data_IF_830347868550
#
_entry.id   IF_830347868550
#
_cell.length_a   1.000
_cell.length_b   1.000
_cell.length_c   1.000
_cell.angle_alpha   90.00
_cell.angle_beta   90.00
_cell.angle_gamma   90.00
#
_symmetry.space_group_name_H-M   'P 1'
#
loop_
_entity.id
_entity.type
_entity.pdbx_description
1 polymer ?
#
# COMPACT_ATOMS: atom_id res chain seq x y z
N UNK A 1 21.71 5.70 -11.97
CA UNK A 1 20.71 4.39 -11.20
C UNK A 1 21.10 4.61 -9.87
N UNK A 2 19.93 4.34 -8.77
CA UNK A 2 20.33 4.39 -7.10
C UNK A 2 19.65 2.81 -6.46
N UNK A 3 20.20 3.18 -5.43
CA UNK A 3 19.60 2.07 -4.33
C UNK A 3 18.17 2.20 -4.12
N UNK A 4 17.29 2.75 -4.49
CA UNK A 4 16.01 2.68 -4.48
C UNK A 4 14.65 2.28 -5.36
N UNK A 5 13.73 2.42 -5.37
CA UNK A 5 13.05 2.26 -6.41
C UNK A 5 11.48 2.96 -5.96
N UNK A 6 10.82 3.91 -6.66
CA UNK A 6 9.29 4.36 -6.48
C UNK A 6 8.96 4.06 -6.93
N UNK A 7 7.67 3.45 -5.96
CA UNK A 7 6.75 2.45 -5.36
C UNK A 7 5.17 3.07 -5.74
N UNK A 8 4.42 2.93 -6.76
CA UNK A 8 3.14 4.22 -6.98
C UNK A 8 1.80 3.14 -6.01
N UNK A 9 1.22 3.66 -4.65
CA UNK A 9 0.20 3.00 -4.42
C UNK A 9 -0.69 3.90 -4.06
N UNK A 10 -0.95 5.07 -5.23
CA UNK A 10 -2.26 5.89 -5.81
C UNK A 10 -3.31 4.77 -5.11
N UNK A 11 -4.12 4.01 -5.98
CA UNK A 11 -5.07 3.14 -6.03
C UNK A 11 -5.04 1.93 -4.61
N UNK A 12 -4.25 2.33 -3.49
CA UNK A 12 -4.21 1.59 -2.08
C UNK A 12 -5.27 2.95 -1.11
N UNK A 13 -4.96 4.28 -1.82
CA UNK A 13 -5.69 5.29 -1.17
C UNK A 13 -7.59 4.88 -1.31
N UNK A 14 -7.46 5.99 0.02
CA UNK A 14 -8.82 5.37 0.45
C UNK A 14 -9.19 7.27 -0.56
N UNK A 15 -8.42 8.06 0.17
CA UNK A 15 -8.49 9.32 -0.61
C UNK A 15 -7.61 9.60 -1.25
N UNK A 16 -7.54 10.73 -2.15
CA UNK A 16 -6.35 11.48 -3.24
C UNK A 16 -5.97 12.46 -1.46
N UNK A 17 -5.28 12.27 -0.71
CA UNK A 17 -4.51 13.12 0.80
C UNK A 17 -3.73 12.29 1.15
N UNK A 18 -2.65 13.84 1.70
CA UNK A 18 -1.17 13.31 2.15
C UNK A 18 -1.87 12.40 4.40
N UNK A 19 -2.77 12.13 4.30
CA UNK A 19 -3.33 11.91 5.57
C UNK A 19 -3.18 10.22 4.70
N UNK A 20 -4.38 9.55 3.64
CA UNK A 20 -3.98 8.62 3.72
C UNK A 20 -2.85 8.03 3.22
N UNK A 21 -2.21 9.13 2.62
CA UNK A 21 -0.50 8.57 2.12
C UNK A 21 0.08 7.65 3.72
N UNK A 22 -0.10 8.87 4.64
CA UNK A 22 0.53 8.37 6.22
C UNK A 22 -0.40 7.26 6.74
N UNK A 23 -1.38 7.17 6.45
CA UNK A 23 -2.51 5.97 7.03
C UNK A 23 -1.84 4.30 6.50
N UNK A 24 -1.12 4.49 5.29
CA UNK A 24 -1.02 3.73 4.55
C UNK A 24 1.02 3.08 4.69
N UNK A 25 1.22 3.88 4.93
CA UNK A 25 2.90 4.57 5.36
C UNK A 25 2.85 3.60 6.67
N UNK A 26 2.05 4.01 7.60
CA UNK A 26 2.09 3.65 8.82
C UNK A 26 1.74 2.01 9.22
N UNK A 27 0.76 1.41 8.49
CA UNK A 27 0.58 0.43 8.20
C UNK A 27 1.62 -0.84 7.65
N UNK A 28 2.88 0.26 6.33
CA UNK A 28 3.66 -0.23 6.00
C UNK A 28 5.05 -1.06 6.74
N UNK A 29 5.25 0.30 7.57
CA UNK A 29 6.18 0.07 8.62
C UNK A 29 5.83 -1.02 9.57
N UNK A 30 4.92 -0.84 10.02
CA UNK A 30 4.44 -1.52 11.20
C UNK A 30 4.16 -2.98 11.04
N UNK A 31 3.37 -3.33 10.10
CA UNK A 31 2.73 -5.03 9.80
C UNK A 31 3.76 -5.20 8.67
N UNK A 32 4.08 -4.66 7.75
CA UNK A 32 5.07 -5.20 6.67
C UNK A 32 6.45 -5.31 7.32
N UNK A 33 6.90 -4.17 8.10
CA UNK A 33 8.03 -4.31 8.82
C UNK A 33 9.46 -3.43 7.18
N UNK A 34 9.02 -2.77 6.02
CA UNK A 34 9.83 -2.21 5.30
C UNK A 34 10.23 -0.97 5.45
N UNK A 35 11.17 -0.64 5.28
CA UNK A 35 11.14 1.10 5.75
C UNK A 35 11.06 1.85 4.43
N UNK A 36 9.94 2.08 4.06
CA UNK A 36 9.97 3.16 3.25
C UNK A 36 9.73 4.98 3.57
N UNK A 37 10.07 5.40 2.98
CA UNK A 37 9.86 6.93 3.16
C UNK A 37 8.70 7.71 1.98
N UNK A 38 7.72 7.78 2.52
CA UNK A 38 6.45 8.42 1.96
C UNK A 38 6.64 9.84 0.85
N UNK A 39 6.23 10.26 -0.36
CA UNK A 39 6.48 11.44 -0.55
C UNK A 39 6.11 12.83 -0.52
N UNK A 40 5.36 12.58 0.19
CA UNK A 40 5.51 13.35 1.06
C UNK A 40 6.37 14.25 1.85
N UNK A 41 7.04 13.28 1.91
CA UNK A 41 8.89 13.93 2.81
C UNK A 41 9.53 14.49 1.67
N UNK A 42 9.56 14.27 0.20
CA UNK A 42 10.13 14.76 -0.92
C UNK A 42 9.78 16.44 -1.52
N UNK A 43 8.39 16.45 -1.07
CA UNK A 43 7.64 17.65 -1.34
C UNK A 43 7.17 17.33 -2.85
N UNK A 44 6.46 15.83 -3.07
CA UNK A 44 5.76 15.44 -3.58
C UNK A 44 4.28 16.38 -4.42
N UNK A 45 4.02 16.17 -5.15
CA UNK A 45 2.83 17.23 -5.08
C UNK A 45 1.51 16.27 -5.19
N UNK A 46 1.84 15.21 -5.28
CA UNK A 46 0.76 13.67 -5.57
C UNK A 46 0.74 13.11 -4.49
N UNK A 47 -0.11 12.72 -3.68
CA UNK A 47 0.23 11.50 -2.65
C UNK A 47 0.44 10.08 -3.04
N UNK A 48 0.22 9.33 -2.56
CA UNK A 48 0.76 7.58 -2.95
C UNK A 48 1.88 7.08 -3.85
N UNK A 49 2.62 8.32 -3.06
CA UNK A 49 4.41 7.99 -4.19
C UNK A 49 5.13 7.25 -2.97
N UNK A 50 5.72 6.43 -2.76
CA UNK A 50 6.74 5.75 -1.73
C UNK A 50 8.13 5.70 -2.07
N UNK A 51 9.25 6.10 -1.34
CA UNK A 51 10.62 5.22 -1.77
C UNK A 51 10.88 4.13 -1.11
N UNK A 52 11.35 3.50 -1.79
CA UNK A 52 11.77 1.76 -1.34
C UNK A 52 12.98 1.69 -1.77
N UNK A 53 13.76 1.44 -0.19
CA UNK A 53 15.27 1.38 -0.19
C UNK A 53 16.31 -0.25 -0.50
N UNK A 54 16.37 -0.46 -1.04
CA UNK A 54 17.04 -1.88 -0.88
C UNK A 54 18.50 -1.93 -0.97
N UNK A 55 18.97 -1.10 -0.79
CA UNK A 55 20.43 -0.69 -0.59
C UNK A 55 21.68 -1.81 0.59
N UNK A 56 20.67 -2.14 1.33
CA UNK A 56 21.58 -2.34 2.46
C UNK A 56 20.96 -3.54 2.76
N UNK A 57 20.61 -4.68 2.17
CA UNK A 57 19.87 -6.15 2.12
C UNK A 57 20.52 -6.98 1.57
N UNK A 58 20.46 -8.25 1.90
CA UNK A 58 21.26 -9.51 1.05
C UNK A 58 19.66 -9.65 0.28
N UNK A 59 20.00 -10.37 -0.56
CA UNK A 59 18.86 -11.29 -1.72
C UNK A 59 18.07 -11.64 -0.76
N UNK A 60 18.10 -12.70 -0.04
CA UNK A 60 16.82 -13.50 1.00
C UNK A 60 16.22 -12.11 1.66
N UNK A 61 16.80 -11.49 2.62
CA UNK A 61 16.14 -10.53 3.12
C UNK A 61 14.82 -9.85 2.19
N UNK A 62 15.79 -9.47 0.76
CA UNK A 62 14.99 -8.59 -0.24
C UNK A 62 13.72 -9.23 -0.56
N UNK A 63 13.99 -10.80 -0.83
CA UNK A 63 12.57 -11.56 -1.45
C UNK A 63 11.53 -12.00 -0.34
N UNK A 64 11.97 -11.94 1.46
CA UNK A 64 10.91 -12.23 2.53
C UNK A 64 10.24 -10.40 2.21
N UNK A 65 10.85 -9.22 2.07
CA UNK A 65 10.13 -7.73 2.43
C UNK A 65 9.46 -8.00 0.67
N UNK A 66 9.71 -8.38 -0.28
CA UNK A 66 8.52 -8.38 -1.58
C UNK A 66 7.73 -9.32 -1.68
N UNK A 67 7.84 -10.49 -0.43
CA UNK A 67 7.02 -11.41 -0.36
C UNK A 67 5.98 -10.84 0.41
N UNK A 68 6.25 -9.75 1.85
CA UNK A 68 5.70 -9.28 2.69
C UNK A 68 4.31 -8.26 1.89
N UNK A 69 5.15 -7.92 0.72
CA UNK A 69 4.29 -6.60 0.46
C UNK A 69 3.40 -7.28 -0.96
N UNK A 70 3.96 -8.44 -1.73
CA UNK A 70 2.74 -8.91 -2.31
C UNK A 70 2.12 -9.46 -1.18
N UNK A 71 1.60 -10.22 -0.10
CA UNK A 71 0.83 -10.74 0.65
C UNK A 71 -0.26 -9.30 1.43
N UNK A 72 0.82 -8.20 1.50
CA UNK A 72 0.02 -6.60 2.06
C UNK A 72 -1.10 -6.34 0.63
N UNK A 73 -0.65 -6.34 0.10
CA UNK A 73 -1.64 -5.98 -1.53
C UNK A 73 -2.58 -7.15 -2.16
N UNK A 74 -2.50 -7.95 -1.96
CA UNK A 74 -3.61 -9.48 -2.01
C UNK A 74 -4.35 -8.96 -1.37
N UNK A 75 -3.71 -9.16 0.28
CA UNK A 75 -4.87 -8.97 1.23
C UNK A 75 -5.96 -7.46 1.21
N UNK A 76 -4.81 -6.58 0.15
CA UNK A 76 -6.14 -5.44 0.26
C UNK A 76 -6.97 -5.67 -0.61
N UNK A 77 -6.67 -6.46 -1.90
CA UNK A 77 -7.74 -6.34 -3.15
C UNK A 77 -9.42 -7.48 -2.25
N UNK A 78 -8.07 -8.26 -1.79
CA UNK A 78 -9.52 -9.63 -0.90
C UNK A 78 -10.07 -8.49 -0.01
N UNK A 79 -9.77 -7.50 0.94
CA UNK A 79 -11.26 -6.92 1.41
C UNK A 79 -12.06 -6.09 0.95
N UNK A 80 -10.98 -5.36 -0.74
CA UNK A 80 -11.85 -4.80 -1.57
C UNK A 80 -13.20 -5.94 -2.15
N UNK A 81 -12.47 -6.96 -2.26
CA UNK A 81 -13.33 -7.93 -3.11
C UNK A 81 -15.07 -8.36 -2.35
N UNK A 82 -14.66 -8.65 -0.59
CA UNK A 82 -15.46 -8.76 0.25
C UNK A 82 -16.59 -7.64 0.37
N UNK A 83 -15.79 -6.39 0.67
CA UNK A 83 -16.50 -5.51 0.33
C UNK A 83 -17.54 -4.96 -0.08
N UNK A 84 -17.18 -5.67 -1.84
CA UNK A 84 -18.06 -5.03 -2.73
C UNK A 84 -19.44 -6.62 -2.68
N UNK A 85 -19.00 -7.60 -2.52
CA UNK A 85 -19.86 -8.97 -2.36
C UNK A 85 -20.79 -8.47 -1.36
N UNK A 86 -20.56 -7.74 -0.15
CA UNK A 86 -21.64 -7.43 0.88
C UNK A 86 -22.49 -6.11 0.24
N UNK A 87 -21.91 -5.09 -0.12
CA UNK A 87 -22.74 -4.48 -0.53
C UNK A 87 -23.91 -4.38 -1.44
N UNK A 88 -23.34 -5.38 -2.42
CA UNK A 88 -24.38 -5.90 -3.34
C UNK A 88 -25.49 -6.90 -2.81
N UNK A 89 -25.52 -7.83 -1.80
CA UNK A 89 -26.01 -8.52 -0.91
C UNK A 89 -27.26 -7.68 -0.44
N UNK A 90 -26.92 -6.17 0.10
CA UNK A 90 -27.39 -5.26 0.76
C UNK A 90 -28.80 -4.40 -0.03
N UNK A 91 -28.07 -4.03 -1.36
CA UNK A 91 -28.87 -3.33 -1.94
C UNK A 91 -30.19 -4.16 -2.90
N UNK A 92 -29.87 -5.83 -3.43
CA UNK A 92 -30.66 -6.82 -3.99
C UNK A 92 -31.80 -7.20 -2.78
N UNK A 93 -31.46 -6.87 -0.83
CA UNK A 93 -32.42 -6.97 -0.22
C UNK A 93 -33.04 -6.04 0.18
N UNK A 94 -33.02 -4.65 -0.24
CA UNK A 94 -33.66 -3.28 -0.24
C UNK A 94 -34.78 -3.36 -1.41
N UNK A 95 -34.63 -4.32 -2.59
CA UNK A 95 -35.34 -4.20 -3.66
C UNK A 95 -36.65 -5.51 -3.28
N UNK A 96 -36.89 -5.78 -3.08
CA UNK A 96 -38.11 -6.69 -2.17
C UNK A 96 -38.71 -6.28 -1.09
#
# INVERSE_FOLDING_TARGET
>A
AGLFVLMDLRHMLKDQTFESEMAIWRVIVNKVKINVSPGSSFHCSEPGWFRVCFANMDEDTLQIGLQRMKDFVLGDIENKNCNYNCNNKKENKKRK
#
